data_IF_701474177591
#
_entry.id   IF_701474177591
#
_cell.length_a   1.000
_cell.length_b   1.000
_cell.length_c   1.000
_cell.angle_alpha   90.00
_cell.angle_beta   90.00
_cell.angle_gamma   90.00
#
_symmetry.space_group_name_H-M   'P 1'
#
loop_
_entity.id
_entity.type
_entity.pdbx_description
1 polymer ?
#
# COMPACT_ATOMS: atom_id res chain seq x y z
N UNK A 1 5.94 -8.85 -1.66
CA UNK A 1 6.76 -8.07 -3.25
C UNK A 1 7.18 -7.15 -3.40
N UNK A 2 7.63 -6.17 -4.13
CA UNK A 2 7.59 -4.62 -3.46
C UNK A 2 6.71 -3.18 -3.81
N UNK A 3 7.47 -2.35 -3.98
CA UNK A 3 6.14 -1.65 -4.12
C UNK A 3 5.94 -1.08 -5.08
N UNK A 4 4.47 -0.72 -5.57
CA UNK A 4 4.23 -1.06 -6.77
C UNK A 4 4.69 0.86 -7.85
N UNK A 5 5.58 1.77 -6.32
CA UNK A 5 5.68 3.41 -7.32
C UNK A 5 7.03 3.13 -7.43
N UNK A 6 7.34 4.06 -8.22
CA UNK A 6 7.93 4.10 -9.20
C UNK A 6 9.55 4.53 -8.18
N UNK A 7 10.79 3.87 -8.56
CA UNK A 7 12.00 4.01 -7.51
C UNK A 7 11.71 3.94 -6.22
N UNK A 8 10.91 2.72 -5.77
CA UNK A 8 10.87 2.21 -4.31
C UNK A 8 11.08 0.51 -4.28
N UNK A 9 11.95 0.59 -4.19
CA UNK A 9 12.44 -1.02 -3.57
C UNK A 9 11.66 -1.38 -2.07
N UNK A 10 10.98 -0.67 -1.97
CA UNK A 10 10.79 -1.17 -0.25
C UNK A 10 9.76 -2.13 -0.48
N UNK A 11 9.35 -3.66 0.86
CA UNK A 11 7.65 -4.25 0.34
C UNK A 11 7.42 -3.18 0.21
N UNK A 12 5.99 -4.31 -0.03
CA UNK A 12 4.79 -3.84 -0.38
C UNK A 12 4.04 -4.56 1.18
N UNK A 13 3.29 -3.49 1.91
CA UNK A 13 2.80 -3.98 3.27
C UNK A 13 1.10 -3.81 3.17
N UNK A 14 0.47 -2.68 2.11
CA UNK A 14 -0.78 -2.24 1.76
C UNK A 14 -1.26 -2.96 0.72
N UNK A 15 -2.79 -2.79 0.01
CA UNK A 15 -3.69 -2.71 -0.57
C UNK A 15 -4.21 -1.52 -0.56
N UNK A 16 -3.97 -1.20 -1.73
CA UNK A 16 -4.87 0.01 -2.00
C UNK A 16 -6.26 -0.02 -2.72
N UNK A 17 -7.52 -0.02 -2.18
CA UNK A 17 -8.86 0.04 -3.00
C UNK A 17 -9.04 1.33 -3.71
N UNK A 18 -8.32 1.55 -5.06
CA UNK A 18 -8.66 2.58 -5.55
C UNK A 18 -9.93 2.66 -6.92
N UNK A 19 -10.72 3.27 -6.62
CA UNK A 19 -12.39 3.33 -7.08
C UNK A 19 -12.36 3.72 -8.77
N UNK A 20 -11.19 4.12 -9.42
CA UNK A 20 -10.99 4.73 -10.91
C UNK A 20 -10.20 3.90 -11.13
N UNK A 21 -9.22 2.74 -10.58
CA UNK A 21 -8.11 1.95 -11.24
C UNK A 21 -7.77 0.71 -10.50
N UNK A 22 -6.92 0.12 -11.24
CA UNK A 22 -6.61 -1.41 -10.23
C UNK A 22 -6.02 -0.96 -8.97
N UNK A 23 -6.02 -2.04 -7.99
CA UNK A 23 -6.11 -2.41 -7.02
C UNK A 23 -4.13 -1.56 -7.16
N UNK A 24 -3.23 -1.71 -6.03
CA UNK A 24 -2.09 -1.30 -5.89
C UNK A 24 -1.54 -1.38 -4.36
N UNK A 25 -0.18 -2.49 -4.66
CA UNK A 25 0.11 -2.78 -3.33
C UNK A 25 1.62 -1.86 -3.25
N UNK A 26 1.63 -1.04 -2.36
CA UNK A 26 2.09 -0.06 -1.74
C UNK A 26 3.12 -0.31 -0.43
N UNK A 27 3.75 -0.13 -0.01
CA UNK A 27 4.30 0.19 1.35
C UNK A 27 3.91 0.83 2.07
N UNK A 28 4.02 0.69 3.50
CA UNK A 28 3.57 1.64 4.28
C UNK A 28 3.29 2.81 4.34
N UNK A 29 4.46 3.12 4.11
CA UNK A 29 5.14 4.95 4.03
C UNK A 29 4.19 5.55 2.44
N UNK A 30 3.91 4.86 1.80
CA UNK A 30 3.29 5.04 0.37
C UNK A 30 1.83 5.26 0.22
N UNK A 31 1.34 3.89 1.22
CA UNK A 31 0.16 3.87 1.72
C UNK A 31 -0.40 5.18 3.11
N UNK A 32 0.20 5.48 3.44
CA UNK A 32 0.14 6.83 4.47
C UNK A 32 0.01 8.20 3.66
N UNK A 33 0.50 8.16 2.36
CA UNK A 33 0.90 9.50 1.75
C UNK A 33 -0.87 9.66 0.35
N UNK A 34 -0.56 8.40 -0.01
CA UNK A 34 -1.89 8.25 -1.10
C UNK A 34 -3.39 7.77 -0.67
N UNK A 35 -3.28 7.31 0.70
CA UNK A 35 -4.67 7.22 1.30
C UNK A 35 -5.08 8.63 1.73
N UNK A 36 -4.37 9.31 2.46
CA UNK A 36 -4.69 10.69 2.32
C UNK A 36 -5.22 11.76 1.64
N UNK A 37 -4.48 11.23 0.54
CA UNK A 37 -4.44 12.34 -0.59
C UNK A 37 -5.43 12.75 -1.68
N UNK A 38 -5.46 11.11 -1.57
CA UNK A 38 -6.82 11.00 -2.46
C UNK A 38 -8.01 10.13 -2.24
N UNK A 39 -7.80 9.96 -0.76
CA UNK A 39 -8.89 9.57 -0.14
C UNK A 39 -9.40 7.62 0.11
N UNK A 40 -8.12 7.30 -0.51
CA UNK A 40 -8.53 5.62 -0.43
C UNK A 40 -8.26 4.82 0.76
N UNK A 41 -8.61 3.72 0.81
CA UNK A 41 -9.07 2.96 1.74
C UNK A 41 -7.60 1.85 1.35
N UNK A 42 -7.59 2.17 2.64
CA UNK A 42 -5.90 1.03 2.41
C UNK A 42 -6.56 -0.15 4.01
N UNK A 43 -5.98 -1.38 2.41
CA UNK A 43 -5.61 -2.60 3.37
C UNK A 43 -4.84 -3.22 3.96
N UNK A 44 -4.47 -4.02 5.00
CA UNK A 44 -3.30 -4.99 5.32
C UNK A 44 -2.83 -5.99 3.90
N UNK A 45 -1.80 -5.79 3.43
CA UNK A 45 -1.94 -6.78 2.20
C UNK A 45 -1.71 -8.26 3.32
N UNK A 46 -2.31 -9.30 3.31
CA UNK A 46 -2.15 -10.36 3.91
C UNK A 46 -1.28 -11.17 4.17
N UNK A 47 -0.32 -11.33 3.09
CA UNK A 47 0.79 -12.30 3.57
C UNK A 47 1.38 -11.36 4.44
N UNK A 48 1.98 -10.43 4.80
CA UNK A 48 2.89 -9.40 5.18
C UNK A 48 1.87 -8.70 6.59
N UNK A 49 0.86 -8.70 6.96
CA UNK A 49 -0.09 -7.97 7.74
C UNK A 49 0.71 -8.09 9.40
N UNK A 50 1.30 -9.36 9.56
CA UNK A 50 1.84 -9.44 10.47
C UNK A 50 3.22 -8.39 11.08
N UNK A 51 4.05 -8.55 10.00
CA UNK A 51 4.79 -7.13 9.97
C UNK A 51 4.64 -5.74 10.22
N UNK A 52 3.35 -5.22 10.34
CA UNK A 52 2.86 -4.15 10.58
C UNK A 52 2.52 -4.03 11.78
N UNK A 53 2.01 -5.10 13.13
CA UNK A 53 1.14 -5.34 14.30
C UNK A 53 3.20 -5.19 15.40
N UNK A 54 4.09 -5.37 14.77
CA UNK A 54 5.32 -5.25 15.61
C UNK A 54 5.80 -3.46 15.39
#
# INVERSE_FOLDING_TARGET
MACSEPDCERPAAVELHIPWAENRLVCAAHARVLGRRDGIVADPFPERADDLLE
#
